data_IF_469109538207
#
_entry.id   IF_469109538207
#
_cell.length_a   1.000
_cell.length_b   1.000
_cell.length_c   1.000
_cell.angle_alpha   90.00
_cell.angle_beta   90.00
_cell.angle_gamma   90.00
#
_symmetry.space_group_name_H-M   'P 1'
#
loop_
_entity.id
_entity.type
_entity.pdbx_description
1 polymer ?
#
# COMPACT_ATOMS: atom_id res chain seq x y z
N UNK A 7 -7.99 -14.98 -2.93
CA UNK A 7 -8.16 -14.50 -1.53
C UNK A 7 -7.59 -13.08 -1.40
N UNK A 8 -6.30 -12.96 -1.24
CA UNK A 8 -5.68 -11.61 -1.11
C UNK A 8 -4.47 -11.48 -2.06
N UNK A 9 -4.36 -10.36 -2.73
CA UNK A 9 -3.22 -10.16 -3.68
C UNK A 9 -2.56 -8.80 -3.42
N UNK A 10 -1.27 -8.72 -3.62
CA UNK A 10 -0.56 -7.43 -3.42
C UNK A 10 -0.15 -6.89 -4.79
N UNK A 11 -0.60 -5.71 -5.14
CA UNK A 11 -0.26 -5.14 -6.48
C UNK A 11 1.25 -5.18 -6.72
N UNK A 12 1.69 -6.10 -7.55
CA UNK A 12 3.14 -6.20 -7.87
C UNK A 12 3.56 -4.94 -8.63
N UNK A 13 2.62 -4.31 -9.29
CA UNK A 13 2.92 -3.06 -10.04
C UNK A 13 3.31 -1.95 -9.07
N UNK A 14 2.84 -2.01 -7.84
CA UNK A 14 3.20 -0.98 -6.83
C UNK A 14 4.58 -1.33 -6.27
N UNK A 15 4.85 -2.61 -6.10
CA UNK A 15 6.18 -3.04 -5.59
C UNK A 15 7.27 -2.66 -6.59
N UNK A 16 7.00 -2.84 -7.87
CA UNK A 16 8.01 -2.48 -8.91
C UNK A 16 8.44 -1.00 -8.77
N UNK A 17 7.61 -0.19 -8.15
CA UNK A 17 7.96 1.25 -7.96
C UNK A 17 8.45 1.50 -6.53
N UNK A 18 7.99 0.71 -5.58
CA UNK A 18 8.43 0.91 -4.17
C UNK A 18 9.86 0.40 -3.96
N UNK A 19 10.22 -0.69 -4.60
CA UNK A 19 11.61 -1.21 -4.45
C UNK A 19 12.57 -0.15 -4.96
N UNK A 20 12.12 0.65 -5.90
CA UNK A 20 12.97 1.74 -6.43
C UNK A 20 13.09 2.82 -5.35
N UNK A 21 12.03 3.04 -4.61
CA UNK A 21 12.06 4.06 -3.52
C UNK A 21 12.85 3.52 -2.32
N UNK A 22 12.90 2.22 -2.17
CA UNK A 22 13.67 1.62 -1.04
C UNK A 22 15.15 1.51 -1.43
N UNK A 23 15.44 1.57 -2.71
CA UNK A 23 16.85 1.48 -3.18
C UNK A 23 17.49 2.87 -3.16
N UNK A 24 16.74 3.88 -3.52
CA UNK A 24 17.29 5.27 -3.51
C UNK A 24 17.04 5.89 -2.14
N UNK A 25 16.02 5.44 -1.46
CA UNK A 25 15.69 6.00 -0.12
C UNK A 25 14.62 7.08 -0.28
N UNK A 26 13.98 7.15 -1.43
CA UNK A 26 12.92 8.19 -1.64
C UNK A 26 11.62 7.77 -0.95
N UNK A 27 11.07 8.63 -0.13
CA UNK A 27 9.79 8.30 0.57
C UNK A 27 8.63 9.00 -0.14
N UNK A 28 8.24 8.51 -1.28
CA UNK A 28 7.11 9.14 -2.04
C UNK A 28 5.88 8.23 -2.01
N UNK A 29 5.03 8.32 -3.01
CA UNK A 29 3.81 7.47 -3.04
C UNK A 29 3.80 6.56 -4.28
N UNK A 30 3.15 5.43 -4.18
CA UNK A 30 3.07 4.49 -5.34
C UNK A 30 1.59 4.18 -5.63
N UNK A 31 1.11 4.55 -6.78
CA UNK A 31 -0.33 4.30 -7.12
C UNK A 31 -0.57 2.84 -7.53
N UNK A 32 -1.79 2.38 -7.39
CA UNK A 32 -2.12 0.96 -7.76
C UNK A 32 -3.52 0.90 -8.39
N UNK A 33 -3.75 -0.02 -9.31
CA UNK A 33 -5.10 -0.12 -9.96
C UNK A 33 -5.42 -1.58 -10.32
N UNK A 34 -5.28 -2.50 -9.40
CA UNK A 34 -5.59 -3.93 -9.73
C UNK A 34 -6.98 -4.32 -9.21
N UNK A 35 -7.08 -4.88 -8.03
CA UNK A 35 -8.42 -5.28 -7.49
C UNK A 35 -8.32 -5.54 -5.98
N UNK A 36 -7.59 -6.55 -5.58
CA UNK A 36 -7.44 -6.85 -4.12
C UNK A 36 -6.13 -6.24 -3.60
N UNK A 37 -5.69 -5.16 -4.21
CA UNK A 37 -4.41 -4.49 -3.80
C UNK A 37 -4.22 -4.49 -2.28
N UNK A 38 -3.11 -5.04 -1.83
CA UNK A 38 -2.82 -5.09 -0.37
C UNK A 38 -1.43 -4.49 -0.10
N UNK A 39 -1.15 -4.12 1.13
CA UNK A 39 0.19 -3.52 1.44
C UNK A 39 1.25 -4.62 1.65
N UNK A 40 2.50 -4.23 1.67
CA UNK A 40 3.62 -5.19 1.89
C UNK A 40 4.67 -4.55 2.80
N UNK A 41 5.68 -5.31 3.12
CA UNK A 41 6.76 -4.81 4.01
C UNK A 41 7.55 -3.69 3.34
N UNK A 42 7.69 -3.74 2.04
CA UNK A 42 8.43 -2.66 1.31
C UNK A 42 7.65 -1.33 1.39
N UNK A 43 6.43 -1.36 1.87
CA UNK A 43 5.62 -0.10 1.96
C UNK A 43 5.78 0.58 3.33
N UNK A 44 6.57 0.02 4.21
CA UNK A 44 6.77 0.61 5.58
C UNK A 44 7.23 2.09 5.56
N UNK A 45 7.45 2.68 4.41
CA UNK A 45 7.88 4.11 4.37
C UNK A 45 7.36 4.76 3.08
N UNK A 46 6.19 4.37 2.61
CA UNK A 46 5.64 4.98 1.36
C UNK A 46 4.12 5.13 1.43
N UNK A 47 3.59 6.08 0.70
CA UNK A 47 2.12 6.29 0.68
C UNK A 47 1.58 5.64 -0.59
N UNK A 48 1.34 4.37 -0.55
CA UNK A 48 0.87 3.66 -1.78
C UNK A 48 -0.65 3.75 -1.92
N UNK A 49 -1.11 4.28 -3.02
CA UNK A 49 -2.58 4.38 -3.23
C UNK A 49 -3.14 3.03 -3.63
N UNK A 50 -3.35 2.18 -2.66
CA UNK A 50 -3.89 0.81 -2.95
C UNK A 50 -5.23 0.91 -3.68
N UNK A 51 -5.38 0.17 -4.74
CA UNK A 51 -6.67 0.21 -5.49
C UNK A 51 -7.74 -0.56 -4.72
N UNK A 52 -8.65 0.15 -4.09
CA UNK A 52 -9.73 -0.54 -3.31
C UNK A 52 -10.73 -1.22 -4.27
N UNK A 53 -10.52 -1.09 -5.56
CA UNK A 53 -11.46 -1.69 -6.55
C UNK A 53 -12.04 -0.55 -7.39
N UNK A 54 -12.03 0.65 -6.84
CA UNK A 54 -12.56 1.83 -7.58
C UNK A 54 -11.68 3.07 -7.34
N UNK A 55 -11.04 3.17 -6.19
CA UNK A 55 -10.21 4.36 -5.88
C UNK A 55 -8.79 3.98 -5.44
N UNK A 56 -7.86 4.88 -5.61
CA UNK A 56 -6.45 4.64 -5.18
C UNK A 56 -6.23 5.38 -3.85
N UNK A 57 -6.17 4.67 -2.75
CA UNK A 57 -5.97 5.35 -1.43
C UNK A 57 -4.49 5.35 -1.05
N UNK A 58 -3.83 6.48 -1.27
CA UNK A 58 -2.37 6.60 -0.95
C UNK A 58 -2.18 6.51 0.55
N UNK A 59 -1.99 5.32 1.03
CA UNK A 59 -1.82 5.11 2.49
C UNK A 59 -0.34 5.01 2.86
N UNK A 60 0.15 5.90 3.69
CA UNK A 60 1.57 5.79 4.10
C UNK A 60 1.67 4.62 5.07
N UNK A 61 2.19 3.52 4.62
CA UNK A 61 2.28 2.33 5.49
C UNK A 61 3.53 2.37 6.36
N UNK A 62 3.39 1.94 7.58
CA UNK A 62 4.55 1.88 8.51
C UNK A 62 4.95 0.41 8.65
N UNK A 63 5.64 0.04 9.70
CA UNK A 63 6.02 -1.39 9.86
C UNK A 63 4.94 -2.15 10.66
N UNK A 64 3.73 -1.63 10.75
CA UNK A 64 2.67 -2.33 11.54
C UNK A 64 1.28 -2.28 10.85
N UNK A 65 1.06 -1.37 9.93
CA UNK A 65 -0.27 -1.29 9.25
C UNK A 65 -0.33 -2.27 8.07
N UNK A 66 0.80 -2.65 7.53
CA UNK A 66 0.81 -3.60 6.37
C UNK A 66 0.30 -4.99 6.79
N UNK A 67 -0.08 -5.80 5.82
CA UNK A 67 -0.55 -7.18 6.13
C UNK A 67 -2.02 -7.36 5.73
N UNK A 68 -2.74 -6.29 5.49
CA UNK A 68 -4.17 -6.45 5.13
C UNK A 68 -4.49 -5.77 3.79
N UNK A 69 -4.71 -4.47 3.80
CA UNK A 69 -5.04 -3.73 2.54
C UNK A 69 -5.32 -2.25 2.85
N UNK A 70 -5.84 -2.01 4.01
CA UNK A 70 -6.18 -0.62 4.48
C UNK A 70 -6.93 -0.66 5.84
N UNK A 71 -7.45 -1.81 6.24
CA UNK A 71 -8.19 -1.91 7.53
C UNK A 71 -7.23 -1.75 8.71
N UNK A 72 -5.95 -1.91 8.49
CA UNK A 72 -4.96 -1.74 9.60
C UNK A 72 -4.57 -0.27 9.71
N UNK A 73 -4.87 0.49 8.68
CA UNK A 73 -4.56 1.94 8.70
C UNK A 73 -5.83 2.70 9.11
N UNK A 74 -6.98 2.06 8.97
CA UNK A 74 -8.25 2.73 9.36
C UNK A 74 -9.12 1.78 10.21
N UNK A 75 -8.53 1.24 11.26
CA UNK A 75 -9.27 0.32 12.15
C UNK A 75 -10.05 1.12 13.20
N UNK A 76 -10.80 2.10 12.75
CA UNK A 76 -11.59 2.94 13.70
C UNK A 76 -13.04 2.44 13.79
N UNK A 77 -13.23 1.23 14.28
CA UNK A 77 -14.61 0.65 14.41
C UNK A 77 -15.34 0.65 13.06
N UNK A 78 -16.63 0.42 13.07
CA UNK A 78 -17.41 0.41 11.79
C UNK A 78 -18.26 1.69 11.68
N UNK A 79 -18.73 1.99 10.49
CA UNK A 79 -19.58 3.21 10.28
C UNK A 79 -18.87 4.46 10.83
#
# INVERSE_FOLDING_TARGET
PRSLKKGVFVDDHLLEKVLELNAKGEKRLIKTWSRRSTIVPEMVGHTIAVYNGKQHVPVYITENMVGHKLGEFAPTRTYRGHGKEAKATKKK
#
